data_IF_427364993415
#
_entry.id   IF_427364993415
#
_cell.length_a   1.000
_cell.length_b   1.000
_cell.length_c   1.000
_cell.angle_alpha   90.00
_cell.angle_beta   90.00
_cell.angle_gamma   90.00
#
_symmetry.space_group_name_H-M   'P 1'
#
loop_
_entity.id
_entity.type
_entity.pdbx_description
1 polymer ?
#
# COMPACT_ATOMS: atom_id res chain seq x y z
N UNK A 1 -4.64 13.93 -0.96
CA UNK A 1 -3.92 13.82 0.25
C UNK A 1 -5.37 13.69 1.37
N UNK A 2 -6.02 14.95 1.92
CA UNK A 2 -7.00 15.12 2.45
C UNK A 2 -8.11 13.70 2.88
N UNK A 3 -8.47 13.80 1.57
CA UNK A 3 -9.42 12.21 1.93
C UNK A 3 -8.73 10.77 1.89
N UNK A 4 -7.73 10.50 1.44
CA UNK A 4 -6.77 8.97 1.44
C UNK A 4 -6.46 9.22 3.08
N UNK A 5 -5.98 10.41 3.39
CA UNK A 5 -5.32 10.18 4.65
C UNK A 5 -6.51 10.55 5.86
N UNK A 6 -7.65 10.82 5.88
CA UNK A 6 -9.09 10.61 6.32
C UNK A 6 -9.29 8.85 6.33
N UNK A 7 -9.14 8.08 5.28
CA UNK A 7 -9.45 6.83 5.25
C UNK A 7 -9.12 6.04 5.78
N UNK A 8 -7.49 6.29 6.21
CA UNK A 8 -5.86 5.65 6.23
C UNK A 8 -6.43 5.97 8.20
N UNK A 9 -6.99 7.02 8.46
CA UNK A 9 -7.18 6.88 9.92
C UNK A 9 -8.17 6.18 10.27
N UNK A 10 -9.25 6.46 9.47
CA UNK A 10 -10.87 5.61 9.91
C UNK A 10 -10.30 3.70 9.65
N UNK A 11 -9.40 3.60 8.75
CA UNK A 11 -8.98 2.26 8.59
C UNK A 11 -8.00 1.48 9.53
N UNK A 12 -7.09 2.81 10.86
CA UNK A 12 -6.40 2.44 11.70
C UNK A 12 -7.55 2.29 12.66
N UNK A 13 -8.66 2.82 13.09
CA UNK A 13 -9.57 2.93 13.67
C UNK A 13 -10.15 1.45 13.87
N UNK A 14 -10.55 1.33 12.39
CA UNK A 14 -11.35 0.18 12.75
C UNK A 14 -10.43 -1.00 13.02
N UNK A 15 -9.42 -1.01 12.55
CA UNK A 15 -8.21 -2.35 13.06
C UNK A 15 -8.71 -2.24 14.52
N UNK A 16 -8.41 -1.63 15.33
CA UNK A 16 -8.15 -1.39 16.66
C UNK A 16 -9.63 -1.63 17.79
N UNK A 17 -10.56 -1.11 16.62
CA UNK A 17 -11.95 -0.84 17.85
C UNK A 17 -12.44 -1.96 17.84
N UNK A 18 -12.39 -3.41 17.42
CA UNK A 18 -12.94 -4.28 18.12
C UNK A 18 -12.23 -5.20 18.90
N UNK A 19 -11.01 -4.81 19.14
CA UNK A 19 -9.79 -5.31 19.80
C UNK A 19 -9.73 -5.17 21.55
N UNK A 20 -10.36 -4.36 22.06
CA UNK A 20 -10.17 -3.90 23.47
C UNK A 20 -10.69 -4.50 24.50
N UNK A 21 -11.59 -5.40 23.79
CA UNK A 21 -12.52 -6.52 25.28
C UNK A 21 -11.93 -8.01 24.68
N UNK A 22 -12.36 -8.56 23.54
CA UNK A 22 -12.40 -10.08 23.67
C UNK A 22 -11.77 -11.02 22.68
N UNK A 23 -10.78 -10.07 21.43
CA UNK A 23 -9.77 -10.53 20.22
C UNK A 23 -8.44 -9.58 20.31
N UNK A 24 -7.51 -9.73 20.83
CA UNK A 24 -6.49 -9.46 20.03
C UNK A 24 -5.50 -9.15 18.71
N UNK A 25 -6.19 -9.87 18.05
CA UNK A 25 -6.12 -9.81 16.29
C UNK A 25 -6.79 -9.15 15.52
N UNK A 26 -5.73 -8.35 15.03
CA UNK A 26 -6.35 -7.67 13.59
C UNK A 26 -6.59 -8.85 12.26
N UNK A 27 -7.61 -8.55 11.93
CA UNK A 27 -8.02 -9.75 10.60
C UNK A 27 -6.74 -9.06 9.25
N UNK A 28 -6.37 -10.12 8.89
CA UNK A 28 -5.86 -9.89 7.80
C UNK A 28 -6.38 -9.00 6.44
N UNK A 29 -7.73 -8.85 6.41
CA UNK A 29 -8.17 -8.03 5.66
C UNK A 29 -8.33 -6.62 5.63
N UNK A 30 -8.44 -6.58 7.42
CA UNK A 30 -8.39 -4.89 7.67
C UNK A 30 -6.95 -4.56 7.93
N UNK A 31 -5.93 -5.66 7.81
CA UNK A 31 -4.75 -5.22 7.87
C UNK A 31 -4.35 -5.01 6.62
N UNK A 32 -4.34 -5.57 5.39
CA UNK A 32 -3.91 -5.33 4.06
C UNK A 32 -4.66 -4.35 3.74
N UNK A 33 -6.11 -3.69 3.84
CA UNK A 33 -6.80 -2.62 3.28
C UNK A 33 -6.14 -1.42 4.15
N UNK A 34 -5.70 -1.51 5.35
CA UNK A 34 -5.27 -0.37 5.75
C UNK A 34 -3.41 -0.02 5.13
N UNK A 35 -3.01 -1.27 4.90
CA UNK A 35 -1.58 -1.38 4.10
C UNK A 35 -1.73 -0.91 2.59
N UNK A 36 -2.97 -0.98 2.06
CA UNK A 36 -2.99 -1.00 0.50
C UNK A 36 -3.44 1.24 0.71
N UNK A 37 -4.02 1.37 1.65
CA UNK A 37 -4.28 3.05 1.11
C UNK A 37 -3.38 3.74 1.72
N UNK A 38 -2.03 3.15 2.92
CA UNK A 38 -0.72 3.49 3.33
C UNK A 38 -0.28 3.56 1.63
N UNK A 39 -0.21 2.53 1.24
CA UNK A 39 0.99 2.78 -0.01
C UNK A 39 0.41 4.16 -1.15
N UNK A 40 -1.17 3.71 -1.41
CA UNK A 40 -1.54 4.47 -2.50
C UNK A 40 -1.57 6.37 -1.53
N UNK A 41 -1.45 6.39 -0.49
CA UNK A 41 -0.90 7.89 0.02
C UNK A 41 0.56 8.29 -0.25
N UNK A 42 0.99 7.07 -0.13
CA UNK A 42 2.77 7.04 -0.07
C UNK A 42 3.13 7.85 -1.48
N UNK A 43 2.29 6.72 -2.77
CA UNK A 43 2.68 7.14 -4.24
C UNK A 43 2.16 8.31 -4.36
N UNK A 44 0.74 8.82 -4.02
CA UNK A 44 0.86 9.66 -4.46
C UNK A 44 1.45 10.65 -3.85
N UNK A 45 2.15 10.91 -2.57
CA UNK A 45 2.90 11.75 -2.11
C UNK A 45 4.23 12.17 -3.14
N UNK A 46 4.86 11.04 -3.14
CA UNK A 46 5.61 10.88 -3.87
C UNK A 46 5.66 11.82 -5.42
N UNK A 47 4.50 11.13 -6.15
CA UNK A 47 4.17 11.44 -7.03
C UNK A 47 3.94 13.32 -7.20
N UNK A 48 3.39 13.78 -5.90
CA UNK A 48 3.18 15.32 -5.98
C UNK A 48 4.51 15.94 -6.01
N UNK A 49 5.81 15.67 -5.09
CA UNK A 49 7.02 15.70 -4.28
C UNK A 49 7.24 16.02 -5.93
N UNK A 50 7.87 14.81 -6.62
CA UNK A 50 8.58 14.53 -8.25
C UNK A 50 7.72 16.01 -9.05
N UNK A 51 6.30 16.02 -8.60
CA UNK A 51 5.73 16.95 -9.62
C UNK A 51 6.43 18.47 -9.26
N UNK A 52 6.33 18.92 -8.22
CA UNK A 52 6.80 20.02 -7.57
C UNK A 52 8.28 20.41 -7.67
N UNK A 53 9.15 19.87 -7.56
CA UNK A 53 10.68 19.54 -7.84
C UNK A 53 11.20 19.57 -9.57
N UNK A 54 10.60 19.28 -10.56
CA UNK A 54 10.41 19.25 -11.68
C UNK A 54 10.54 20.11 -12.67
N UNK A 55 11.38 21.01 -13.34
CA UNK A 55 11.74 22.33 -13.85
C UNK A 55 10.90 21.14 -14.62
N UNK A 56 9.58 21.65 -15.49
CA UNK A 56 9.09 20.74 -16.86
C UNK A 56 9.77 20.76 -18.00
N UNK A 57 11.05 20.03 -17.77
CA UNK A 57 11.59 19.05 -19.44
C UNK A 57 11.05 19.03 -20.05
N UNK A 58 10.15 19.67 -21.44
CA UNK A 58 10.03 18.29 -22.22
C UNK A 58 10.13 16.85 -22.48
N UNK A 59 10.36 16.56 -21.71
CA UNK A 59 10.75 15.18 -21.76
C UNK A 59 9.70 13.92 -22.49
N UNK A 60 10.40 14.18 -23.67
CA UNK A 60 9.94 13.22 -24.64
C UNK A 60 9.18 11.65 -24.10
N UNK A 61 8.35 11.79 -23.49
CA UNK A 61 7.85 10.24 -22.56
C UNK A 61 7.17 9.42 -24.09
N UNK A 62 7.88 8.15 -23.72
CA UNK A 62 7.63 7.27 -24.88
C UNK A 62 6.35 6.55 -24.09
N UNK A 63 5.30 6.55 -24.51
CA UNK A 63 4.17 5.81 -24.13
C UNK A 63 3.79 4.34 -23.86
N UNK A 64 5.09 3.68 -24.75
CA UNK A 64 5.36 2.41 -24.31
C UNK A 64 5.92 2.31 -22.87
N UNK A 65 6.93 3.17 -22.55
CA UNK A 65 7.68 2.92 -21.60
C UNK A 65 7.25 3.44 -20.23
N UNK A 66 5.93 4.66 -20.79
CA UNK A 66 5.13 4.95 -19.14
C UNK A 66 4.32 3.47 -19.01
N UNK A 67 3.38 2.84 -19.99
CA UNK A 67 2.86 1.51 -20.01
C UNK A 67 3.00 0.73 -18.87
N UNK A 68 4.15 0.25 -20.01
CA UNK A 68 5.38 -0.83 -18.67
C UNK A 68 5.45 0.08 -17.42
N UNK A 69 5.79 0.83 -17.10
CA UNK A 69 5.95 1.04 -15.54
C UNK A 69 4.98 1.32 -15.35
N UNK A 70 3.75 1.61 -15.80
CA UNK A 70 2.44 1.74 -14.82
C UNK A 70 1.83 0.34 -14.11
N UNK A 71 2.26 -1.06 -15.43
CA UNK A 71 2.44 -2.55 -15.44
C UNK A 71 2.90 -3.06 -14.38
N UNK A 72 4.16 -2.58 -13.92
CA UNK A 72 5.18 -2.93 -12.78
C UNK A 72 4.77 -2.51 -11.32
N UNK A 73 4.48 -1.50 -11.77
CA UNK A 73 4.12 -0.46 -10.56
C UNK A 73 3.00 -0.97 -9.97
N UNK A 74 1.88 -1.48 -10.85
CA UNK A 74 0.51 -2.17 -10.34
C UNK A 74 1.10 -3.41 -9.89
N UNK A 75 1.96 -4.51 -10.62
CA UNK A 75 2.08 -5.71 -10.15
C UNK A 75 2.79 -5.81 -8.73
N UNK A 76 4.02 -4.82 -8.21
CA UNK A 76 4.69 -4.73 -7.26
C UNK A 76 3.58 -4.04 -5.95
N UNK A 77 2.55 -3.80 -6.43
CA UNK A 77 1.64 -2.94 -5.59
C UNK A 77 1.00 -4.26 -4.79
N UNK A 78 0.40 -5.25 -5.68
CA UNK A 78 -0.34 -6.48 -5.54
C UNK A 78 0.28 -7.55 -5.02
N UNK A 79 1.83 -7.35 -5.26
CA UNK A 79 2.48 -8.22 -4.71
C UNK A 79 2.54 -8.18 -3.00
N UNK A 80 2.81 -6.33 -2.65
CA UNK A 80 2.91 -5.94 -1.34
C UNK A 80 1.84 -6.58 -0.36
N UNK A 81 0.30 -6.31 -1.32
CA UNK A 81 -0.94 -6.17 -0.51
C UNK A 81 -1.51 -8.19 0.21
N UNK A 82 -0.39 -9.06 -1.15
CA UNK A 82 -0.55 -10.69 -1.10
C UNK A 82 0.59 -10.59 0.44
N UNK A 83 1.69 -9.97 0.39
CA UNK A 83 2.56 -10.03 1.60
C UNK A 83 1.61 -9.61 2.88
N UNK A 84 0.86 -8.61 2.83
CA UNK A 84 0.27 -8.23 3.59
C UNK A 84 -1.08 -9.13 4.05
N UNK A 85 -1.55 -9.83 3.63
CA UNK A 85 -2.19 -10.67 3.95
C UNK A 85 -1.47 -12.27 4.88
N UNK A 86 -0.26 -12.64 3.91
CA UNK A 86 0.45 -13.85 4.56
C UNK A 86 0.63 -13.07 5.74
N UNK A 87 1.56 -11.90 5.88
CA UNK A 87 1.57 -11.68 7.20
C UNK A 87 0.42 -11.37 8.37
N UNK A 88 -0.62 -11.33 7.54
CA UNK A 88 -2.13 -11.11 8.77
C UNK A 88 -2.72 -11.99 9.28
N UNK A 89 -2.03 -13.58 8.33
CA UNK A 89 -2.36 -14.49 8.77
C UNK A 89 -1.30 -15.57 9.68
N UNK A 90 0.09 -14.93 9.92
CA UNK A 90 1.18 -15.50 10.66
C UNK A 90 2.13 -15.97 9.58
N UNK A 91 1.47 -16.66 8.65
CA UNK A 91 2.04 -17.79 7.48
C UNK A 91 3.30 -17.63 7.21
N UNK A 92 3.95 -16.34 7.53
CA UNK A 92 5.22 -16.24 7.50
C UNK A 92 6.32 -17.04 8.50
N UNK A 93 5.44 -17.52 9.31
CA UNK A 93 6.34 -18.57 10.61
C UNK A 93 6.42 -20.05 10.11
N UNK A 94 5.23 -20.86 8.74
CA UNK A 94 4.77 -21.92 7.89
C UNK A 94 6.06 -22.46 7.85
N UNK A 95 6.78 -21.03 6.50
CA UNK A 95 8.15 -21.86 6.11
C UNK A 95 9.22 -20.52 6.06
N UNK A 96 9.92 -20.48 7.79
CA UNK A 96 10.67 -19.57 8.25
C UNK A 96 12.06 -19.77 7.61
N UNK A 97 12.13 -20.96 6.31
CA UNK A 97 13.31 -20.94 6.14
C UNK A 97 13.13 -20.39 3.99
N UNK A 98 13.98 -20.07 3.87
CA UNK A 98 14.04 -19.52 2.13
C UNK A 98 14.94 -20.58 1.52
N UNK A 99 14.82 -20.69 0.04
CA UNK A 99 13.16 -20.75 -0.68
C UNK A 99 12.43 -21.44 -0.09
#
# INVERSE_FOLDING_TARGET
>A
LFVLGGLQGALGWYMVKSGLVDRTDVSQYRLTAHFGVALLILGYTVWLLLGLGAARKEQTRSSSVSRVAAAVLFLIFVQLLAGALVAGIDAGMGFNTWP
#
